data_IF_571799228821
#
_entry.id   IF_571799228821
#
_cell.length_a   1.000
_cell.length_b   1.000
_cell.length_c   1.000
_cell.angle_alpha   90.00
_cell.angle_beta   90.00
_cell.angle_gamma   90.00
#
_symmetry.space_group_name_H-M   'P 1'
#
loop_
_entity.id
_entity.type
_entity.pdbx_description
1 polymer ?
#
# COMPACT_ATOMS: atom_id res chain seq x y z
N UNK A 1 -26.19 -35.94 35.65
CA UNK A 1 -26.96 -35.75 33.89
C UNK A 1 -26.86 -34.12 34.10
N UNK A 2 -25.65 -33.89 32.58
CA UNK A 2 -25.85 -33.00 32.13
C UNK A 2 -24.78 -33.04 31.04
N UNK A 3 -25.26 -34.23 29.76
CA UNK A 3 -24.40 -33.97 28.94
C UNK A 3 -24.21 -32.99 28.03
N UNK A 4 -23.21 -32.13 28.25
CA UNK A 4 -22.78 -31.23 27.31
C UNK A 4 -22.61 -31.90 25.73
N UNK A 5 -23.86 -31.36 24.79
CA UNK A 5 -24.06 -31.88 23.47
C UNK A 5 -22.80 -30.70 22.96
N UNK A 6 -21.62 -31.45 22.18
CA UNK A 6 -21.34 -30.89 21.32
C UNK A 6 -21.71 -31.46 19.52
N UNK A 7 -22.71 -29.90 19.49
CA UNK A 7 -22.98 -30.19 18.28
C UNK A 7 -21.80 -30.35 17.56
N UNK A 8 -21.59 -30.51 16.37
CA UNK A 8 -20.72 -30.87 15.00
C UNK A 8 -20.67 -29.53 14.30
N UNK A 9 -19.79 -28.89 14.22
CA UNK A 9 -19.59 -27.93 13.70
C UNK A 9 -19.71 -28.39 12.68
N UNK A 10 -20.51 -27.42 11.58
CA UNK A 10 -20.30 -27.95 9.81
C UNK A 10 -19.13 -27.84 9.35
N UNK A 11 -18.54 -28.57 8.20
CA UNK A 11 -17.42 -27.83 7.47
C UNK A 11 -17.07 -26.48 7.27
N UNK A 12 -17.74 -25.63 7.01
CA UNK A 12 -17.57 -24.39 6.62
C UNK A 12 -17.20 -23.98 7.87
N UNK A 13 -17.70 -23.71 8.81
CA UNK A 13 -17.09 -23.36 10.06
C UNK A 13 -16.21 -23.61 11.02
N UNK A 14 -15.55 -25.24 10.05
CA UNK A 14 -14.27 -25.43 10.51
C UNK A 14 -13.24 -24.92 9.79
N UNK A 15 -13.65 -25.19 8.09
CA UNK A 15 -12.60 -23.98 7.47
C UNK A 15 -12.19 -22.72 7.90
N UNK A 16 -13.63 -22.07 8.20
CA UNK A 16 -13.13 -20.45 8.77
C UNK A 16 -12.46 -20.23 10.12
N UNK A 17 -12.55 -21.33 10.87
CA UNK A 17 -12.19 -21.48 12.22
C UNK A 17 -10.53 -21.77 12.03
N UNK A 18 -10.39 -22.93 11.14
CA UNK A 18 -8.98 -23.41 10.84
C UNK A 18 -8.00 -21.77 9.93
N UNK A 19 -8.63 -21.16 8.97
CA UNK A 19 -8.13 -19.86 8.71
C UNK A 19 -8.32 -18.60 9.17
N UNK A 20 -8.80 -18.74 10.51
CA UNK A 20 -8.42 -17.78 11.45
C UNK A 20 -7.65 -17.94 12.87
N UNK A 21 -7.17 -19.30 12.49
CA UNK A 21 -5.97 -19.86 13.80
C UNK A 21 -4.85 -19.77 12.58
N UNK A 22 -4.81 -19.70 11.32
CA UNK A 22 -3.97 -19.61 10.37
C UNK A 22 -3.20 -18.11 10.28
N UNK A 23 -4.10 -17.31 10.38
CA UNK A 23 -4.32 -15.46 10.14
C UNK A 23 -3.85 -15.49 11.49
N UNK A 24 -3.81 -15.90 12.96
CA UNK A 24 -3.56 -15.55 14.46
C UNK A 24 -1.87 -15.71 14.24
N UNK A 25 -1.47 -17.41 13.78
CA UNK A 25 -0.03 -17.80 14.02
C UNK A 25 0.94 -16.70 12.93
N UNK A 26 0.28 -16.50 12.14
CA UNK A 26 0.49 -15.17 10.71
C UNK A 26 1.15 -13.79 11.69
N UNK A 27 0.50 -13.50 12.43
CA UNK A 27 0.99 -12.50 13.00
C UNK A 27 0.78 -12.56 14.99
N UNK A 28 1.65 -13.44 14.98
CA UNK A 28 2.11 -14.10 16.37
C UNK A 28 3.20 -13.43 17.18
N UNK A 29 4.62 -13.50 16.15
CA UNK A 29 5.57 -12.88 16.08
C UNK A 29 5.80 -11.38 15.29
N UNK A 30 5.09 -10.39 15.59
CA UNK A 30 4.64 -9.04 15.14
C UNK A 30 5.60 -8.22 14.81
N UNK A 31 7.32 -8.61 15.56
CA UNK A 31 8.19 -8.10 15.81
C UNK A 31 8.87 -8.28 14.47
N UNK A 32 8.67 -10.11 13.73
CA UNK A 32 9.44 -10.67 12.56
C UNK A 32 8.25 -9.58 11.45
N UNK A 33 6.73 -9.85 11.36
CA UNK A 33 5.84 -9.09 10.42
C UNK A 33 6.31 -7.38 10.17
N UNK A 34 6.75 -6.93 11.36
CA UNK A 34 7.56 -5.18 11.35
C UNK A 34 8.55 -4.93 10.27
N UNK A 35 9.94 -5.75 10.64
CA UNK A 35 10.82 -6.19 9.63
C UNK A 35 10.82 -7.10 8.48
N UNK A 36 9.56 -7.19 8.44
CA UNK A 36 9.68 -8.14 6.57
C UNK A 36 8.67 -7.13 6.05
N UNK A 37 7.57 -6.06 6.66
CA UNK A 37 6.76 -5.77 5.53
C UNK A 37 7.03 -3.94 5.78
N UNK A 38 8.05 -3.21 6.65
CA UNK A 38 8.39 -2.46 7.27
C UNK A 38 8.94 -1.39 5.70
N UNK A 39 9.82 -1.91 4.65
CA UNK A 39 10.59 -1.24 3.92
C UNK A 39 9.26 -1.30 2.99
N UNK A 40 8.36 -2.27 2.88
CA UNK A 40 7.32 -1.80 1.68
C UNK A 40 6.35 -0.92 1.94
N UNK A 41 6.24 -1.27 3.06
CA UNK A 41 5.00 0.01 3.81
C UNK A 41 5.26 1.78 3.72
N UNK A 42 6.55 1.65 4.04
CA UNK A 42 7.37 2.84 3.95
C UNK A 42 7.36 3.42 2.46
N UNK A 43 8.04 2.66 1.73
CA UNK A 43 8.13 3.15 0.31
C UNK A 43 6.20 3.17 -0.39
N UNK A 44 5.72 2.60 -0.10
CA UNK A 44 4.15 3.51 -0.55
C UNK A 44 3.78 4.29 0.12
N UNK A 45 3.92 4.29 1.27
CA UNK A 45 3.48 5.81 2.19
C UNK A 45 4.59 7.00 1.50
N UNK A 46 5.97 6.52 1.05
CA UNK A 46 6.71 7.62 0.46
C UNK A 46 6.58 7.95 -1.08
N UNK A 47 6.08 6.90 -1.90
CA UNK A 47 5.47 7.57 -3.04
C UNK A 47 4.17 7.82 -2.97
N UNK A 48 3.39 8.02 -2.19
CA UNK A 48 2.09 8.29 -2.42
C UNK A 48 2.15 9.90 -1.74
N UNK A 49 3.19 10.43 -0.60
CA UNK A 49 2.73 11.69 -0.16
C UNK A 49 3.76 12.73 -0.47
N UNK A 50 5.16 12.27 -0.87
CA UNK A 50 6.43 13.05 -1.38
C UNK A 50 7.16 13.76 -0.49
N UNK A 51 6.17 12.81 1.04
CA UNK A 51 7.12 13.53 2.46
C UNK A 51 7.82 12.43 3.14
N UNK A 52 9.49 12.60 3.14
CA UNK A 52 10.13 11.42 4.32
C UNK A 52 9.43 11.22 5.34
N UNK A 53 9.07 12.62 6.36
CA UNK A 53 8.77 12.91 7.71
C UNK A 53 7.45 12.31 7.90
N UNK A 54 6.74 12.39 7.32
CA UNK A 54 5.14 11.97 7.29
C UNK A 54 5.25 10.53 6.94
N UNK A 55 5.82 10.24 5.87
CA UNK A 55 5.98 8.46 5.39
C UNK A 55 6.64 8.09 6.50
N UNK A 56 7.73 8.30 6.83
CA UNK A 56 8.04 7.44 8.36
C UNK A 56 7.10 7.08 9.64
N UNK A 57 6.66 8.61 10.06
CA UNK A 57 5.57 9.05 10.93
C UNK A 57 4.45 8.07 10.44
N UNK A 58 3.72 8.15 9.68
CA UNK A 58 2.57 6.86 9.09
C UNK A 58 2.72 5.68 9.24
N UNK A 59 4.23 5.18 8.75
CA UNK A 59 4.74 3.95 8.76
C UNK A 59 4.38 3.32 10.10
N UNK A 60 5.14 4.01 11.25
CA UNK A 60 4.79 3.66 12.41
C UNK A 60 3.33 3.50 12.60
N UNK A 61 2.79 4.45 12.54
CA UNK A 61 0.90 4.05 12.71
C UNK A 61 0.36 3.39 12.20
N UNK A 62 0.92 3.07 10.43
CA UNK A 62 0.49 1.38 10.02
C UNK A 62 0.45 0.54 10.64
N UNK A 63 1.98 0.06 11.52
CA UNK A 63 2.13 -1.08 12.57
C UNK A 63 1.45 -0.84 13.57
N UNK A 64 1.11 0.02 14.40
CA UNK A 64 0.75 -0.09 15.47
C UNK A 64 -1.16 -0.02 15.50
N UNK A 65 -1.44 0.41 14.44
CA UNK A 65 -2.99 0.28 14.03
C UNK A 65 -2.91 -1.52 14.03
N UNK A 66 -2.22 -1.93 12.80
CA UNK A 66 -2.42 -2.96 12.46
C UNK A 66 -2.33 -4.42 13.65
N UNK A 67 -1.28 -3.79 14.55
CA UNK A 67 -0.75 -4.57 15.56
C UNK A 67 -2.30 -4.70 17.00
N UNK A 68 -2.62 -3.13 16.89
CA UNK A 68 -4.24 -3.38 17.29
C UNK A 68 -5.00 -4.22 16.69
N UNK A 69 -5.66 -4.31 15.76
CA UNK A 69 -6.22 -5.11 14.36
C UNK A 69 -6.02 -6.37 14.16
N UNK A 70 -4.67 -7.06 14.81
CA UNK A 70 -4.27 -8.08 14.85
C UNK A 70 -5.13 -9.59 14.73
N UNK A 71 -6.21 -9.21 15.71
CA UNK A 71 -7.13 -9.90 16.13
C UNK A 71 -8.12 -10.44 15.09
N UNK A 72 -8.48 -9.07 14.29
CA UNK A 72 -9.44 -9.33 13.43
C UNK A 72 -9.19 -9.46 11.74
N UNK A 73 -7.57 -10.01 11.49
CA UNK A 73 -7.33 -10.25 10.05
C UNK A 73 -7.58 -11.80 10.46
N UNK A 74 -8.46 -11.95 9.19
CA UNK A 74 -9.00 -13.18 8.76
C UNK A 74 -8.64 -13.91 7.88
N UNK A 75 -7.37 -13.54 7.21
CA UNK A 75 -6.62 -14.27 6.38
C UNK A 75 -8.00 -14.34 4.82
N UNK A 76 -8.37 -13.60 5.22
CA UNK A 76 -9.22 -12.80 3.33
C UNK A 76 -8.60 -12.42 2.47
N UNK A 77 -7.27 -11.94 2.19
CA UNK A 77 -6.38 -11.41 1.86
C UNK A 77 -5.13 -11.69 2.32
N UNK A 78 -3.93 -11.10 1.42
CA UNK A 78 -2.57 -11.76 1.95
C UNK A 78 -2.64 -10.33 2.93
N UNK A 79 -1.55 -10.70 4.01
CA UNK A 79 -0.87 -9.49 5.06
C UNK A 79 -0.53 -8.28 4.20
N UNK A 80 0.37 -8.19 3.07
CA UNK A 80 0.65 -7.37 2.62
C UNK A 80 -0.20 -6.80 1.76
N UNK A 81 -1.54 -7.04 1.20
CA UNK A 81 -2.62 -6.66 1.04
C UNK A 81 -3.55 -5.39 2.21
N UNK A 82 -3.70 -6.63 3.04
CA UNK A 82 -3.76 -5.96 4.36
C UNK A 82 -3.44 -4.69 4.87
N UNK A 83 -2.15 -4.87 5.43
CA UNK A 83 -1.05 -3.95 5.65
C UNK A 83 -1.28 -2.56 4.77
N UNK A 84 -1.33 -2.69 3.47
CA UNK A 84 -1.54 -1.69 2.21
C UNK A 84 -2.87 -0.91 2.56
N UNK A 85 -3.88 -1.51 2.65
CA UNK A 85 -5.06 -1.28 3.36
C UNK A 85 -5.20 0.26 4.43
N UNK A 86 -4.17 -0.60 5.33
CA UNK A 86 -4.34 0.38 6.82
C UNK A 86 -3.57 1.68 6.48
N UNK A 87 -2.05 1.73 5.22
CA UNK A 87 -1.80 2.09 4.75
C UNK A 87 -2.32 3.74 3.93
N UNK A 88 -3.06 3.10 3.12
CA UNK A 88 -4.02 3.31 2.19
C UNK A 88 -5.22 4.36 3.07
N UNK A 89 -5.62 4.33 4.05
CA UNK A 89 -6.39 4.99 4.89
C UNK A 89 -5.73 6.29 5.54
N UNK A 90 -4.78 6.03 6.19
CA UNK A 90 -3.87 6.94 6.46
C UNK A 90 -3.83 8.27 5.70
N UNK A 91 -3.23 7.25 4.48
CA UNK A 91 -2.92 8.48 3.51
C UNK A 91 -4.22 9.23 2.82
N UNK A 92 -5.64 9.07 3.20
CA UNK A 92 -6.43 9.44 2.97
C UNK A 92 -6.96 10.47 4.34
N UNK A 93 -6.65 10.00 5.51
CA UNK A 93 -6.82 10.59 6.66
C UNK A 93 -5.76 12.19 6.90
N UNK A 94 -4.37 11.68 6.52
CA UNK A 94 -3.90 12.66 6.57
C UNK A 94 -4.21 13.80 5.38
N UNK A 95 -4.66 13.43 4.46
CA UNK A 95 -4.66 14.46 3.23
C UNK A 95 -5.98 15.23 3.22
N UNK A 96 -7.24 14.43 3.96
CA UNK A 96 -8.20 15.03 4.87
C UNK A 96 -7.61 15.92 5.44
N UNK A 97 -7.10 15.88 6.70
CA UNK A 97 -6.98 16.75 7.56
C UNK A 97 -6.24 17.72 7.38
N UNK A 98 -5.14 17.68 6.00
CA UNK A 98 -4.02 18.64 5.55
C UNK A 98 -5.16 19.69 4.76
N UNK A 99 -6.18 19.17 3.91
CA UNK A 99 -7.11 19.64 3.13
C UNK A 99 -8.01 20.65 3.95
N UNK A 100 -8.24 20.20 5.46
CA UNK A 100 -9.07 20.97 6.23
C UNK A 100 -8.01 21.88 6.61
N UNK A 101 -7.39 22.12 7.13
CA UNK A 101 -5.92 22.75 7.81
C UNK A 101 -5.35 23.73 6.46
N UNK A 102 -5.55 23.49 5.13
CA UNK A 102 -5.17 24.25 4.37
C UNK A 102 -6.46 25.25 3.89
N UNK A 103 -7.77 24.95 4.26
CA UNK A 103 -9.02 25.55 3.78
C UNK A 103 -9.16 26.54 4.77
N UNK A 104 -8.39 26.54 6.28
CA UNK A 104 -8.04 27.62 7.23
C UNK A 104 -6.54 27.82 7.01
N UNK A 105 -6.06 27.88 6.26
CA UNK A 105 -4.38 28.64 6.57
C UNK A 105 -4.03 29.09 4.92
N UNK A 106 -4.80 29.54 4.11
CA UNK A 106 -4.24 29.36 2.76
C UNK A 106 -3.11 30.62 2.03
N UNK A 107 -2.18 29.71 1.90
CA UNK A 107 -1.20 29.67 1.05
C UNK A 107 0.18 29.20 1.07
N UNK A 108 0.51 28.92 0.16
CA UNK A 108 1.80 28.12 -0.13
C UNK A 108 1.75 26.92 0.27
N UNK A 109 2.83 25.84 -0.40
CA UNK A 109 3.84 25.46 -0.93
C UNK A 109 3.65 24.01 -2.11
N UNK A 110 4.77 24.49 -2.87
CA UNK A 110 5.36 23.63 -3.85
C UNK A 110 5.75 22.50 -2.89
N UNK A 111 5.66 20.91 -3.59
CA UNK A 111 6.42 19.97 -2.97
C UNK A 111 7.68 19.94 -3.41
N UNK A 112 8.30 19.42 -2.24
CA UNK A 112 9.92 19.63 -3.09
C UNK A 112 10.47 18.36 -3.76
N UNK A 113 10.68 18.26 -4.88
CA UNK A 113 11.08 16.80 -5.06
C UNK A 113 12.39 16.03 -4.33
N UNK A 114 11.99 14.75 -3.86
CA UNK A 114 12.82 14.03 -3.16
C UNK A 114 12.98 12.92 -4.18
N UNK A 115 14.13 12.22 -4.30
CA UNK A 115 14.84 11.54 -5.24
C UNK A 115 14.27 10.12 -4.58
N UNK A 116 13.42 9.64 -5.14
CA UNK A 116 12.44 8.18 -5.05
C UNK A 116 13.83 6.98 -5.31
N UNK A 117 14.57 7.16 -6.12
CA UNK A 117 15.30 6.04 -6.75
C UNK A 117 16.33 5.29 -6.31
N UNK A 118 17.01 5.93 -4.61
CA UNK A 118 17.51 5.08 -3.86
C UNK A 118 16.87 3.72 -3.22
N UNK A 119 15.44 4.24 -3.23
CA UNK A 119 14.60 2.98 -2.05
C UNK A 119 14.17 1.54 -2.99
N UNK A 120 14.74 1.53 -4.02
CA UNK A 120 14.06 0.67 -5.02
C UNK A 120 15.57 -0.77 -4.71
N UNK A 121 15.20 -2.01 -4.51
CA UNK A 121 15.91 -2.67 -4.24
C UNK A 121 16.92 -3.28 -5.45
N UNK A 122 18.57 -3.41 -5.22
CA UNK A 122 19.31 -3.12 -6.31
C UNK A 122 19.47 -4.24 -6.32
N UNK A 123 19.30 -5.12 -7.65
CA UNK A 123 18.75 -6.23 -8.40
C UNK A 123 20.39 -7.15 -9.10
N UNK A 124 21.77 -7.00 -8.29
CA UNK A 124 22.40 -7.39 -8.83
C UNK A 124 22.58 -7.39 -10.22
N UNK A 125 22.94 -6.03 -10.81
CA UNK A 125 23.41 -5.96 -12.28
C UNK A 125 24.91 -4.68 -11.95
N UNK A 126 24.90 -4.76 -13.36
CA UNK A 126 27.15 -3.99 -13.18
C UNK A 126 26.34 -2.54 -13.18
N UNK A 127 27.08 -1.71 -12.66
CA UNK A 127 27.01 -0.58 -12.42
C UNK A 127 26.66 0.41 -13.33
N UNK A 128 27.03 0.05 -14.70
CA UNK A 128 26.53 1.07 -15.66
C UNK A 128 24.79 0.42 -16.02
N UNK A 129 24.73 -1.03 -16.08
CA UNK A 129 23.48 -0.94 -16.43
C UNK A 129 22.77 -0.23 -15.30
N UNK A 130 23.22 -0.59 -13.85
CA UNK A 130 22.37 0.20 -12.54
C UNK A 130 22.37 1.42 -12.84
N UNK A 131 22.85 2.18 -13.10
CA UNK A 131 22.93 3.54 -13.93
C UNK A 131 21.68 3.97 -14.32
N UNK A 132 21.88 3.37 -15.92
CA UNK A 132 21.14 3.76 -16.63
C UNK A 132 19.85 2.95 -16.45
N UNK A 133 19.27 2.14 -15.21
CA UNK A 133 18.29 1.69 -14.86
C UNK A 133 17.53 2.43 -13.84
N UNK A 134 18.34 2.94 -12.59
CA UNK A 134 18.16 4.19 -12.08
C UNK A 134 17.34 5.43 -13.07
N UNK A 135 18.10 5.89 -13.97
CA UNK A 135 17.65 6.64 -14.11
C UNK A 135 15.86 6.66 -14.97
N UNK A 136 16.41 5.77 -16.02
CA UNK A 136 14.75 5.14 -16.18
C UNK A 136 13.98 5.34 -15.27
N UNK A 137 13.99 4.60 -13.71
CA UNK A 137 13.40 4.61 -13.04
C UNK A 137 13.10 5.50 -12.73
N UNK A 138 14.15 6.78 -11.91
CA UNK A 138 13.79 8.30 -11.96
C UNK A 138 12.64 9.12 -12.80
N UNK A 139 12.79 8.74 -14.29
CA UNK A 139 11.73 9.26 -15.61
C UNK A 139 10.31 8.33 -15.29
N UNK A 140 10.39 7.00 -14.66
CA UNK A 140 8.78 7.02 -14.21
C UNK A 140 8.60 7.18 -13.10
N UNK A 141 9.15 7.72 -12.20
CA UNK A 141 8.61 8.15 -10.79
C UNK A 141 8.30 9.58 -11.38
N UNK A 142 9.20 10.45 -11.92
CA UNK A 142 8.80 12.02 -12.33
C UNK A 142 7.61 12.09 -13.03
N UNK A 143 7.56 11.03 -13.95
CA UNK A 143 5.73 10.89 -14.48
C UNK A 143 4.79 10.61 -13.81
N UNK A 144 5.00 9.51 -12.71
CA UNK A 144 4.24 9.03 -11.38
C UNK A 144 4.11 10.37 -10.55
N UNK A 145 4.36 11.75 -10.51
CA UNK A 145 4.28 12.74 -9.52
C UNK A 145 3.26 13.16 -10.38
N UNK A 146 3.49 13.55 -11.85
CA UNK A 146 2.18 14.08 -12.49
C UNK A 146 0.97 13.42 -12.67
N UNK A 147 0.41 12.29 -11.89
CA UNK A 147 -0.72 11.63 -11.70
C UNK A 147 -1.51 12.49 -10.87
N UNK A 148 -2.39 12.37 -11.45
CA UNK A 148 -3.87 13.04 -10.32
C UNK A 148 -3.55 11.77 -9.33
N UNK A 149 -4.14 12.08 -8.14
CA UNK A 149 -4.43 10.68 -6.77
C UNK A 149 -4.59 9.88 -6.59
N UNK A 150 -5.94 9.53 -7.35
CA UNK A 150 -6.56 8.30 -7.48
C UNK A 150 -5.71 7.67 -8.59
N UNK A 151 -5.16 7.97 -9.96
CA UNK A 151 -4.44 7.50 -10.63
C UNK A 151 -3.20 6.78 -10.24
N UNK A 152 -2.53 7.89 -9.52
CA UNK A 152 -1.14 7.57 -8.62
C UNK A 152 -1.36 6.35 -7.34
N UNK A 153 -2.73 6.39 -6.65
CA UNK A 153 -3.17 5.03 -6.25
C UNK A 153 -2.90 3.76 -6.73
N UNK A 154 -3.62 4.03 -7.86
CA UNK A 154 -4.07 2.92 -8.33
C UNK A 154 -2.99 2.24 -9.28
N UNK A 155 -1.65 3.39 -9.71
CA UNK A 155 -0.43 2.74 -10.22
C UNK A 155 0.85 1.56 -9.22
N UNK A 156 0.65 2.56 -8.21
CA UNK A 156 1.15 1.74 -6.92
C UNK A 156 0.96 0.76 -6.57
N UNK A 157 -0.56 0.54 -6.55
CA UNK A 157 -1.20 -0.48 -5.97
C UNK A 157 -1.34 -1.81 -7.14
N UNK A 158 -0.90 -1.34 -8.31
CA UNK A 158 -0.99 -2.50 -9.38
C UNK A 158 0.54 -2.77 -9.40
N UNK A 159 1.38 -1.87 -9.54
CA UNK A 159 2.84 -1.83 -9.83
C UNK A 159 3.86 -1.88 -9.03
N UNK A 160 3.63 -1.24 -7.50
CA UNK A 160 4.34 -1.65 -6.46
C UNK A 160 4.09 -2.58 -5.65
N UNK A 161 2.79 -2.76 -5.21
CA UNK A 161 1.88 -3.38 -4.68
C UNK A 161 1.59 -4.80 -5.10
N UNK A 162 2.06 -5.06 -6.67
CA UNK A 162 1.21 -6.34 -7.47
C UNK A 162 -0.18 -6.43 -7.37
N UNK A 163 -1.02 -5.66 -6.71
CA UNK A 163 -2.32 -6.26 -6.53
C UNK A 163 -3.19 -6.23 -7.61
N UNK A 164 -3.74 -7.49 -7.56
CA UNK A 164 -4.67 -7.63 -9.15
C UNK A 164 -5.67 -6.95 -9.08
N UNK A 165 -6.77 -6.19 -10.18
CA UNK A 165 -7.65 -5.75 -10.53
C UNK A 165 -8.91 -5.36 -8.79
N UNK A 166 -9.17 -6.63 -8.98
CA UNK A 166 -10.52 -6.89 -7.95
C UNK A 166 -9.65 -6.03 -6.28
N UNK A 167 -8.54 -6.80 -6.23
CA UNK A 167 -8.22 -6.94 -4.83
C UNK A 167 -7.82 -4.69 -4.57
N UNK A 168 -7.32 -4.49 -5.68
CA UNK A 168 -7.06 -2.62 -6.05
C UNK A 168 -8.45 -1.99 -5.65
N UNK A 169 -9.70 -2.83 -6.77
CA UNK A 169 -11.63 -2.41 -6.36
C UNK A 169 -11.61 -2.55 -4.75
N UNK A 170 -11.47 -3.61 -4.30
CA UNK A 170 -12.00 -3.61 -2.64
C UNK A 170 -11.03 -2.76 -1.96
N UNK A 171 -10.01 -2.60 -1.97
CA UNK A 171 -8.85 -1.26 -1.05
C UNK A 171 -9.28 0.03 -1.47
N UNK A 172 -9.78 -0.24 -2.29
CA UNK A 172 -9.66 1.21 -2.50
C UNK A 172 -11.27 1.80 -2.81
N UNK A 173 -12.40 1.28 -2.30
CA UNK A 173 -13.81 0.88 -2.88
C UNK A 173 -14.26 1.71 -4.06
N UNK A 174 -13.50 1.35 -4.77
CA UNK A 174 -14.05 1.68 -6.00
C UNK A 174 -14.28 0.43 -7.45
N UNK A 175 -15.41 0.92 -8.01
CA UNK A 175 -15.48 -0.52 -8.91
C UNK A 175 -14.21 -0.68 -9.90
N UNK A 176 -14.57 -2.06 -10.22
CA UNK A 176 -13.07 -2.40 -10.78
C UNK A 176 -12.85 -1.76 -12.66
N UNK A 177 -14.39 -1.25 -13.01
CA UNK A 177 -14.37 -0.58 -14.08
C UNK A 177 -13.52 1.04 -14.08
N UNK A 178 -14.13 1.29 -13.05
CA UNK A 178 -13.10 2.90 -12.53
C UNK A 178 -11.39 2.98 -12.29
N UNK A 179 -11.42 1.57 -11.39
CA UNK A 179 -9.96 0.95 -11.56
C UNK A 179 -9.37 1.04 -12.82
N UNK A 180 -9.71 -0.03 -13.27
CA UNK A 180 -9.52 0.21 -15.10
C UNK A 180 -9.23 1.45 -15.75
N UNK A 181 -9.89 2.46 -15.59
CA UNK A 181 -10.31 3.66 -16.14
C UNK A 181 -8.58 4.48 -15.74
N UNK A 182 -8.51 4.56 -14.26
CA UNK A 182 -7.58 4.79 -13.93
C UNK A 182 -6.34 4.54 -13.99
N UNK A 183 -5.84 3.26 -14.05
CA UNK A 183 -4.94 2.75 -14.40
C UNK A 183 -4.65 2.84 -15.93
N UNK A 184 -5.46 2.80 -16.78
CA UNK A 184 -5.39 3.01 -18.34
C UNK A 184 -5.09 4.73 -18.53
N UNK A 185 -5.27 5.47 -17.86
CA UNK A 185 -5.17 6.70 -18.08
C UNK A 185 -3.22 6.85 -17.15
N UNK A 186 -3.41 6.56 -15.70
CA UNK A 186 -1.91 6.29 -15.77
C UNK A 186 -0.97 5.64 -16.51
N UNK A 187 -1.17 4.53 -16.97
CA UNK A 187 -0.22 4.02 -17.70
C UNK A 187 0.01 5.01 -19.61
N UNK A 188 -1.05 5.53 -19.78
CA UNK A 188 -1.10 6.66 -20.79
C UNK A 188 -0.29 7.96 -20.49
N UNK A 189 -0.07 8.47 -19.22
CA UNK A 189 0.89 9.31 -18.93
C UNK A 189 2.31 8.76 -18.95
N UNK A 190 2.28 7.64 -18.14
CA UNK A 190 3.89 7.16 -17.88
C UNK A 190 4.62 7.29 -18.88
N UNK A 191 3.81 6.63 -20.20
CA UNK A 191 4.30 5.77 -21.37
C UNK A 191 4.97 7.01 -22.10
N UNK A 192 3.93 8.66 -22.40
CA UNK A 192 4.04 9.51 -23.14
C UNK A 192 5.62 10.23 -22.68
N UNK A 193 6.03 9.94 -21.31
CA UNK A 193 7.00 10.35 -20.06
C UNK A 193 8.21 10.01 -20.83
N UNK A 194 8.24 8.19 -20.34
CA UNK A 194 9.14 7.37 -20.49
C UNK A 194 9.60 7.11 -22.00
N UNK A 195 8.69 6.94 -22.79
CA UNK A 195 8.49 6.14 -24.50
C UNK A 195 9.15 7.64 -25.50
N UNK A 196 9.34 8.30 -24.81
CA UNK A 196 10.12 9.36 -25.62
C UNK A 196 11.66 9.25 -25.74
#
# INVERSE_FOLDING_TARGET
MASTELAPLTTDKLAEKLTQEQSILQLADFDEVVRLYRPRIFRFLMSSLGDRDVAESLTQDCFLKAYNARHQFRGESSLSTWLTRIALNLVRDHLRSRRIRFWQKTRETALDLVDISDWIPDGGVSPEIACLQQEKVKEVWRAVEELSRQQRTVFLLRFVEEMELAEIAETTGMNTSTVKSHLYRALRVVRERVGG
#
